data_IF_411562630977
#
_entry.id   IF_411562630977
#
_cell.length_a   1.000
_cell.length_b   1.000
_cell.length_c   1.000
_cell.angle_alpha   90.00
_cell.angle_beta   90.00
_cell.angle_gamma   90.00
#
_symmetry.space_group_name_H-M   'P 1'
#
loop_
_entity.id
_entity.type
_entity.pdbx_description
1 polymer ?
#
# COMPACT_ATOMS: atom_id res chain seq x y z
N UNK A 1 -23.23 17.44 -1.65
CA UNK A 1 -22.66 17.45 -3.08
C UNK A 1 -21.45 18.29 -3.25
N UNK A 2 -20.54 17.48 -3.18
CA UNK A 2 -19.15 18.15 -3.30
C UNK A 2 -18.32 17.75 -4.43
N UNK A 3 -18.28 18.81 -5.21
CA UNK A 3 -17.75 18.59 -6.74
C UNK A 3 -16.69 18.57 -6.39
N UNK A 4 -15.86 17.07 -6.40
CA UNK A 4 -14.00 17.11 -6.69
C UNK A 4 -13.83 17.76 -8.12
N UNK A 5 -13.49 18.65 -8.32
CA UNK A 5 -12.62 18.58 -9.87
C UNK A 5 -11.32 18.22 -9.34
N UNK A 6 -11.42 16.87 -10.30
CA UNK A 6 -10.00 16.29 -10.54
C UNK A 6 -8.92 16.41 -11.68
N UNK A 7 -7.83 17.53 -11.81
CA UNK A 7 -7.46 17.28 -13.14
C UNK A 7 -6.49 15.45 -13.33
N UNK A 8 -6.75 15.47 -14.69
CA UNK A 8 -6.24 14.56 -15.35
C UNK A 8 -5.48 14.06 -14.99
N UNK A 9 -4.20 14.62 -13.92
CA UNK A 9 -3.07 13.71 -13.69
C UNK A 9 -3.48 12.69 -11.99
N UNK A 10 -4.85 12.87 -11.49
CA UNK A 10 -5.05 11.92 -10.48
C UNK A 10 -4.49 12.49 -9.27
N UNK A 11 -3.57 13.50 -9.26
CA UNK A 11 -3.13 14.54 -8.37
C UNK A 11 -4.25 15.11 -7.78
N UNK A 12 -4.50 15.34 -6.10
CA UNK A 12 -5.47 16.89 -5.65
C UNK A 12 -5.05 17.93 -5.68
N UNK A 13 -5.78 19.27 -6.10
CA UNK A 13 -5.22 19.63 -6.71
C UNK A 13 -4.44 20.79 -5.56
N UNK A 14 -5.56 20.77 -4.29
CA UNK A 14 -4.17 21.10 -3.04
C UNK A 14 -2.63 20.26 -2.82
N UNK A 15 -2.37 19.71 -4.08
CA UNK A 15 -0.70 18.97 -3.72
C UNK A 15 -0.26 19.91 -4.70
N UNK A 16 -0.82 20.24 -5.72
CA UNK A 16 -0.02 21.19 -7.27
C UNK A 16 -0.03 22.53 -6.39
N UNK A 17 -0.62 23.04 -5.13
CA UNK A 17 -0.56 24.18 -4.75
C UNK A 17 0.57 24.15 -4.12
N UNK A 18 0.76 23.05 -3.11
CA UNK A 18 1.76 22.99 -2.06
C UNK A 18 2.70 22.71 -2.57
N UNK A 19 2.91 21.79 -3.51
CA UNK A 19 4.33 22.48 -4.58
C UNK A 19 4.98 23.20 -5.06
N UNK A 20 4.05 24.05 -5.22
CA UNK A 20 4.43 25.69 -6.08
C UNK A 20 4.81 26.51 -4.90
N UNK A 21 3.70 26.31 -3.96
CA UNK A 21 4.30 27.44 -2.61
C UNK A 21 5.70 27.28 -2.09
N UNK A 22 5.81 25.99 -1.92
CA UNK A 22 7.55 25.40 -1.56
C UNK A 22 8.50 25.95 -2.21
N UNK A 23 8.37 25.98 -3.70
CA UNK A 23 9.08 25.93 -4.61
C UNK A 23 9.69 28.11 -4.13
N UNK A 24 8.77 28.59 -4.38
CA UNK A 24 8.47 29.95 -4.24
C UNK A 24 9.33 30.43 -2.34
N UNK A 25 9.04 29.65 -1.27
CA UNK A 25 9.54 29.97 -0.01
C UNK A 25 11.49 29.67 -0.22
N UNK A 26 12.17 29.06 -1.24
CA UNK A 26 13.64 29.13 -1.14
C UNK A 26 14.73 30.38 -1.56
N UNK A 27 13.57 31.60 -1.79
CA UNK A 27 14.09 32.92 -1.76
C UNK A 27 14.54 33.21 -0.57
N UNK A 28 15.20 33.78 -0.23
CA UNK A 28 16.39 34.54 1.07
C UNK A 28 15.38 35.75 1.03
N UNK A 29 14.48 35.68 1.78
CA UNK A 29 13.86 36.95 2.29
C UNK A 29 14.44 38.11 2.97
N UNK A 30 15.66 38.80 2.32
CA UNK A 30 16.13 39.86 2.55
C UNK A 30 15.67 40.84 2.35
N UNK A 31 14.87 41.65 3.45
CA UNK A 31 14.00 42.67 3.46
C UNK A 31 13.92 43.05 2.33
N UNK A 32 12.62 43.05 1.86
CA UNK A 32 12.03 43.89 0.49
C UNK A 32 10.94 44.72 1.39
N UNK A 33 11.02 45.92 1.76
CA UNK A 33 10.44 46.85 2.29
C UNK A 33 9.42 47.13 0.76
N UNK A 34 7.86 46.61 0.71
CA UNK A 34 7.25 46.90 -0.30
C UNK A 34 7.28 48.16 -0.05
N UNK A 35 7.06 48.96 -1.39
CA UNK A 35 6.53 50.44 -1.36
C UNK A 35 5.22 50.20 -1.78
N UNK A 36 3.87 51.42 -1.51
CA UNK A 36 2.54 51.50 -1.42
C UNK A 36 2.47 51.50 -3.09
N UNK A 37 2.08 50.04 -3.45
CA UNK A 37 2.04 49.69 -5.00
C UNK A 37 0.30 50.17 -4.98
N UNK A 38 0.17 50.93 -5.93
CA UNK A 38 -1.58 51.18 -5.99
C UNK A 38 -2.19 49.97 -6.60
N UNK A 39 -3.70 50.05 -6.46
CA UNK A 39 -4.36 48.57 -6.58
C UNK A 39 -4.34 48.04 -7.84
N UNK A 40 -4.63 49.06 -8.75
CA UNK A 40 -4.09 48.99 -10.22
C UNK A 40 -3.25 48.45 -10.94
N UNK A 41 -2.14 48.24 -10.42
CA UNK A 41 -0.90 47.14 -10.24
C UNK A 41 -1.18 46.17 -10.69
N UNK A 42 -1.76 45.83 -9.21
CA UNK A 42 -2.02 44.18 -9.30
C UNK A 42 -3.19 44.24 -10.16
N UNK A 43 -4.33 44.99 -10.82
CA UNK A 43 -5.32 44.44 -11.89
C UNK A 43 -4.63 44.54 -12.81
N UNK A 44 -3.71 44.92 -13.29
CA UNK A 44 -2.89 45.02 -14.65
C UNK A 44 -1.81 44.19 -14.45
N UNK A 45 -1.35 43.46 -13.54
CA UNK A 45 -0.36 42.40 -13.51
C UNK A 45 -0.92 40.91 -13.65
N UNK A 46 -2.40 40.99 -12.87
CA UNK A 46 -3.56 39.96 -13.57
C UNK A 46 -4.27 39.63 -15.01
N UNK A 47 -3.95 40.50 -15.54
CA UNK A 47 -4.50 40.61 -17.07
C UNK A 47 -3.72 40.04 -17.62
N UNK A 48 -2.17 40.60 -17.27
CA UNK A 48 -1.49 39.90 -18.11
C UNK A 48 -1.38 38.42 -18.22
N UNK A 49 -1.29 38.48 -17.29
CA UNK A 49 -0.93 36.53 -16.98
C UNK A 49 -2.24 35.57 -17.33
N UNK A 50 -3.54 36.23 -17.58
CA UNK A 50 -4.57 35.67 -18.12
C UNK A 50 -4.24 35.80 -19.51
N UNK A 51 -4.01 36.73 -20.67
CA UNK A 51 -3.75 36.89 -21.61
C UNK A 51 -2.61 35.96 -22.08
N UNK A 52 -1.52 35.98 -21.13
CA UNK A 52 -0.14 35.35 -21.79
C UNK A 52 -0.28 33.64 -21.55
N UNK A 53 -1.42 33.18 -21.15
CA UNK A 53 -1.39 31.62 -21.65
C UNK A 53 -1.99 31.11 -22.82
N UNK A 54 -1.92 31.88 -23.75
CA UNK A 54 -2.75 31.74 -24.63
C UNK A 54 -1.55 31.85 -26.28
N UNK A 55 -0.79 31.78 -25.98
CA UNK A 55 0.62 31.94 -27.26
C UNK A 55 1.61 30.67 -26.85
N UNK A 56 1.52 29.83 -27.01
CA UNK A 56 2.59 28.56 -27.38
C UNK A 56 1.74 27.25 -27.77
N UNK A 57 1.80 27.10 -29.30
CA UNK A 57 1.89 25.97 -30.47
C UNK A 57 2.10 25.93 -31.41
N UNK A 58 3.01 26.86 -32.19
CA UNK A 58 3.31 26.79 -33.44
C UNK A 58 4.76 26.60 -33.13
N UNK A 59 5.42 25.16 -32.90
CA UNK A 59 6.71 25.10 -32.98
C UNK A 59 6.70 23.30 -32.99
N UNK A 60 7.03 23.46 -34.43
CA UNK A 60 7.83 21.87 -34.81
C UNK A 60 8.88 21.76 -34.34
N UNK A 61 8.78 20.36 -33.12
CA UNK A 61 10.04 19.64 -32.65
C UNK A 61 9.64 18.26 -32.74
N UNK A 62 10.37 17.79 -33.88
CA UNK A 62 10.74 16.48 -33.95
C UNK A 62 10.38 15.81 -32.78
N UNK A 63 9.59 14.88 -32.81
CA UNK A 63 9.63 13.71 -31.64
C UNK A 63 10.27 12.55 -32.58
N UNK A 64 11.77 13.26 -31.73
CA UNK A 64 12.42 11.70 -31.42
C UNK A 64 11.49 10.79 -30.45
N UNK A 65 10.89 9.38 -31.19
CA UNK A 65 9.96 9.14 -30.90
C UNK A 65 10.99 8.41 -29.79
N UNK A 66 10.81 8.14 -28.27
CA UNK A 66 11.32 7.09 -27.39
C UNK A 66 9.98 6.45 -27.79
N UNK A 67 10.51 5.46 -27.93
CA UNK A 67 9.84 4.20 -28.26
C UNK A 67 10.23 3.38 -26.41
N UNK A 68 9.18 3.99 -25.37
CA UNK A 68 9.37 3.62 -24.77
C UNK A 68 8.10 2.54 -24.88
N UNK A 69 8.29 1.87 -25.36
CA UNK A 69 6.71 0.96 -25.59
C UNK A 69 6.61 0.82 -24.09
N UNK A 70 4.71 0.73 -24.70
CA UNK A 70 3.91 0.31 -23.48
C UNK A 70 4.37 -1.07 -23.13
N UNK A 71 5.38 -1.23 -22.52
CA UNK A 71 5.70 -2.38 -21.75
C UNK A 71 5.24 -2.10 -20.95
N UNK A 72 4.10 -2.35 -20.01
CA UNK A 72 3.09 -2.78 -18.85
C UNK A 72 4.49 -2.70 -18.04
N UNK A 73 4.08 -1.47 -17.09
CA UNK A 73 5.11 -1.35 -16.00
C UNK A 73 4.92 -2.54 -14.58
N UNK A 74 4.36 -2.90 -15.07
CA UNK A 74 4.75 -4.16 -13.79
C UNK A 74 5.86 -3.80 -12.97
N UNK A 75 5.12 -2.96 -11.58
CA UNK A 75 5.65 -2.61 -10.53
C UNK A 75 5.68 -3.87 -10.04
N UNK A 76 6.82 -4.57 -10.04
CA UNK A 76 7.18 -6.36 -9.19
C UNK A 76 7.22 -5.26 -7.46
N UNK A 77 6.34 -4.79 -7.12
CA UNK A 77 6.65 -5.05 -6.03
C UNK A 77 6.61 -6.17 -5.04
N UNK A 78 8.02 -6.52 -5.01
CA UNK A 78 8.23 -8.17 -4.59
C UNK A 78 8.49 -7.40 -2.82
N UNK A 79 6.78 -7.98 -1.81
CA UNK A 79 6.64 -8.10 -0.90
C UNK A 79 7.80 -9.23 -0.56
N UNK A 80 8.47 -9.07 0.75
CA UNK A 80 9.22 -10.34 1.43
C UNK A 80 8.42 -11.08 1.52
N UNK A 81 6.80 -11.32 1.95
CA UNK A 81 5.98 -12.07 2.03
C UNK A 81 4.95 -12.35 0.79
N UNK A 82 5.12 -14.09 0.49
CA UNK A 82 4.50 -14.39 -0.95
C UNK A 82 2.68 -14.00 -0.17
N UNK A 83 2.18 -13.49 -1.23
CA UNK A 83 0.77 -13.34 -1.14
C UNK A 83 0.04 -14.85 -0.82
N UNK A 84 -0.21 -15.16 0.13
CA UNK A 84 -0.41 -16.30 0.41
C UNK A 84 -2.36 -15.58 0.74
N UNK A 85 -2.64 -16.21 -0.48
CA UNK A 85 -4.25 -16.64 -0.38
C UNK A 85 -4.82 -17.73 0.18
N UNK A 86 -5.45 -17.41 1.35
CA UNK A 86 -6.47 -17.99 1.66
C UNK A 86 -7.15 -19.20 1.48
N UNK A 87 -7.20 -20.31 0.94
CA UNK A 87 -8.01 -21.00 0.58
C UNK A 87 -8.32 -22.29 1.19
N UNK A 88 -9.70 -22.29 2.20
CA UNK A 88 -9.88 -23.28 3.39
C UNK A 88 -10.14 -24.45 2.60
N UNK A 89 -10.00 -25.53 2.60
CA UNK A 89 -10.83 -27.06 1.76
C UNK A 89 -11.62 -27.20 3.04
N UNK A 90 -13.06 -27.90 2.96
CA UNK A 90 -13.34 -28.64 3.31
C UNK A 90 -13.04 -29.47 4.24
N UNK A 91 -12.70 -29.69 5.78
CA UNK A 91 -12.24 -30.27 6.98
C UNK A 91 -13.46 -31.63 6.72
N UNK A 92 -13.23 -32.87 6.19
CA UNK A 92 -13.78 -34.10 6.07
C UNK A 92 -13.11 -35.24 7.59
N UNK A 93 -13.73 -35.11 8.50
CA UNK A 93 -13.44 -35.97 9.76
C UNK A 93 -13.02 -38.04 9.05
N UNK A 94 -11.99 -38.20 9.44
CA UNK A 94 -11.57 -39.42 8.54
C UNK A 94 -11.53 -40.20 10.23
N UNK A 95 -12.43 -41.00 10.57
CA UNK A 95 -11.90 -41.65 12.33
C UNK A 95 -10.56 -42.73 11.73
N UNK A 96 -9.91 -42.74 12.47
CA UNK A 96 -8.75 -43.78 12.07
C UNK A 96 -9.32 -45.37 12.74
N UNK A 97 -8.73 -46.42 12.25
CA UNK A 97 -9.50 -47.94 12.41
C UNK A 97 -9.12 -48.39 13.85
N UNK A 98 -8.36 -47.43 14.42
CA UNK A 98 -7.95 -47.98 16.12
C UNK A 98 -8.27 -46.92 16.51
N UNK A 99 -9.33 -46.82 18.07
CA UNK A 99 -9.63 -46.51 19.05
C UNK A 99 -8.31 -46.51 20.25
N UNK A 100 -7.38 -45.45 20.86
CA UNK A 100 -6.68 -45.32 21.89
C UNK A 100 -7.90 -44.22 23.07
N UNK A 101 -6.74 -45.14 24.17
CA UNK A 101 -7.73 -44.70 25.69
C UNK A 101 -6.82 -43.87 26.64
N UNK A 102 -7.46 -43.00 26.88
CA UNK A 102 -5.82 -42.24 27.53
C UNK A 102 -6.64 -42.12 29.17
N UNK A 103 -6.37 -42.43 30.37
CA UNK A 103 -6.18 -42.08 31.60
C UNK A 103 -5.24 -41.13 32.32
N UNK A 104 -5.03 -40.29 31.98
CA UNK A 104 -4.16 -39.15 32.95
C UNK A 104 -3.88 -39.37 34.07
N UNK A 105 -4.56 -40.10 35.07
CA UNK A 105 -4.59 -40.14 36.52
C UNK A 105 -3.71 -41.53 36.65
N UNK A 106 -4.39 -42.63 36.31
CA UNK A 106 -4.43 -43.92 36.73
C UNK A 106 -3.62 -44.82 35.46
N UNK A 107 -3.38 -43.68 34.15
CA UNK A 107 -2.75 -44.70 33.16
C UNK A 107 -1.38 -44.78 33.09
N UNK A 108 -0.89 -45.19 32.24
CA UNK A 108 0.67 -45.65 32.15
C UNK A 108 1.04 -45.64 30.52
N UNK A 109 2.46 -44.72 30.73
CA UNK A 109 2.76 -44.68 28.91
C UNK A 109 2.95 -45.69 28.42
N UNK A 110 3.17 -47.30 29.24
CA UNK A 110 4.04 -48.23 28.49
C UNK A 110 2.63 -49.48 28.00
N UNK A 111 1.67 -48.77 28.52
CA UNK A 111 0.45 -49.50 28.25
C UNK A 111 0.30 -49.46 26.76
N UNK A 112 -0.26 -50.19 26.39
CA UNK A 112 -0.93 -50.85 24.65
C UNK A 112 -1.98 -49.34 24.24
N UNK A 113 -2.74 -48.63 25.29
CA UNK A 113 -3.91 -47.74 25.24
C UNK A 113 -5.08 -48.23 24.70
N UNK A 114 -5.52 -49.63 25.35
CA UNK A 114 -6.49 -50.20 25.48
C UNK A 114 -7.65 -49.49 26.44
N UNK A 115 -8.66 -49.91 26.82
CA UNK A 115 -9.47 -49.51 27.38
C UNK A 115 -9.25 -50.06 29.07
N UNK A 116 -9.02 -51.54 28.89
CA UNK A 116 -8.47 -52.17 30.25
C UNK A 116 -7.09 -51.45 30.47
N UNK A 117 -5.94 -51.05 29.55
CA UNK A 117 -4.74 -50.57 30.06
C UNK A 117 -4.37 -49.46 28.94
N UNK A 118 -5.19 -48.07 29.20
CA UNK A 118 -5.05 -47.04 28.98
C UNK A 118 -3.54 -45.85 29.00
N UNK A 119 -3.21 -45.15 27.94
CA UNK A 119 -1.84 -45.02 28.68
C UNK A 119 -2.06 -43.37 28.95
N UNK A 120 -1.29 -42.75 29.97
CA UNK A 120 -0.79 -41.66 30.92
C UNK A 120 -1.29 -40.84 29.76
N UNK A 121 -0.50 -40.33 29.11
CA UNK A 121 -0.08 -39.67 27.71
C UNK A 121 -0.19 -40.18 26.66
N UNK A 122 -0.27 -39.01 25.57
CA UNK A 122 -0.22 -39.36 24.01
C UNK A 122 0.96 -39.24 23.80
N UNK A 123 1.50 -40.37 22.30
CA UNK A 123 2.41 -40.65 21.96
C UNK A 123 3.34 -38.93 21.66
N UNK A 124 2.08 -38.53 21.02
CA UNK A 124 3.09 -37.05 20.61
C UNK A 124 3.85 -35.83 21.69
N UNK A 125 3.12 -36.89 23.01
CA UNK A 125 3.62 -35.73 23.96
C UNK A 125 5.04 -35.88 24.10
N UNK A 126 6.24 -34.58 24.21
CA UNK A 126 6.88 -34.78 24.59
C UNK A 126 7.57 -35.10 26.09
N UNK A 127 6.52 -35.34 27.23
CA UNK A 127 6.86 -35.95 28.55
C UNK A 127 6.47 -37.44 28.34
N UNK A 128 5.98 -37.84 27.64
CA UNK A 128 5.44 -39.21 27.78
C UNK A 128 7.08 -40.27 27.52
N UNK A 129 7.17 -41.13 28.80
CA UNK A 129 8.40 -41.73 28.94
C UNK A 129 8.21 -42.96 28.18
N UNK A 130 7.15 -43.25 27.41
CA UNK A 130 6.91 -44.89 27.04
C UNK A 130 8.14 -45.72 26.31
#
# INVERSE_FOLDING_TARGET
>A
MFYSSRCRSGTPLWDLVYKKMRSINNIKLNKFQFPAVSPLFFVAVLMIVIIGCRADNAGTTNESQSQTTDAIAQEITHSPFPDLQWQPHEFVYQSGRITRYIDYRDGDDQHPGTREQPWKHHPWDARALG
#
